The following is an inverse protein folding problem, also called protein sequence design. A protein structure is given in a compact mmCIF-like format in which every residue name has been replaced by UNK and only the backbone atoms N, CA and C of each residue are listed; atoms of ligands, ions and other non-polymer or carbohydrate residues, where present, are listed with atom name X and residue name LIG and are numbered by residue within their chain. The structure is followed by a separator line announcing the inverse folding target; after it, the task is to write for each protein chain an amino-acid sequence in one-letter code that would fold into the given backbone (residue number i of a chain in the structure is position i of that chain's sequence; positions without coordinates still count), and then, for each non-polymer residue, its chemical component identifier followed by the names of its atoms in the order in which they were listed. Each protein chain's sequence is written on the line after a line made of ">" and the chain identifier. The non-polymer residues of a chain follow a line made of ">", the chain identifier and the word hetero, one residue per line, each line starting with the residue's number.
data_IF_405972935263
#
_entry.id   IF_405972935263
#
_cell.length_a   1.000
_cell.length_b   1.000
_cell.length_c   1.000
_cell.angle_alpha   90.00
_cell.angle_beta   90.00
_cell.angle_gamma   90.00
#
_symmetry.space_group_name_H-M   'P 1'
#
loop_
_entity.id
_entity.type
_entity.pdbx_description
1 polymer ?
#
# COMPACT_ATOMS: atom_id res chain seq x y z
N UNK A 1 11.00 35.31 -26.66
CA UNK A 1 10.40 34.45 -27.30
C UNK A 1 11.14 33.05 -26.60
N UNK A 2 10.50 31.59 -26.13
CA UNK A 2 10.93 30.53 -26.65
C UNK A 2 10.92 29.21 -27.28
N UNK A 3 12.17 29.16 -28.10
CA UNK A 3 11.96 28.40 -29.04
C UNK A 3 12.15 27.14 -28.54
N UNK A 4 11.57 26.42 -29.03
CA UNK A 4 12.09 24.60 -28.69
C UNK A 4 13.32 24.15 -28.88
N UNK A 5 14.11 23.21 -28.49
CA UNK A 5 15.20 22.76 -28.97
C UNK A 5 15.35 22.19 -30.14
N UNK A 6 14.32 22.13 -30.86
CA UNK A 6 14.28 20.86 -32.37
C UNK A 6 14.43 22.25 -33.50
N UNK A 7 13.37 23.07 -33.06
CA UNK A 7 13.23 24.38 -34.02
C UNK A 7 14.93 25.15 -33.77
N UNK A 8 15.43 25.50 -32.93
CA UNK A 8 16.91 25.81 -32.50
C UNK A 8 17.79 24.87 -33.15
N UNK A 9 17.63 23.93 -33.66
CA UNK A 9 19.13 23.51 -34.24
C UNK A 9 18.89 22.85 -35.08
N UNK A 10 17.37 23.31 -36.47
CA UNK A 10 16.96 23.48 -37.69
C UNK A 10 17.49 25.29 -37.71
N UNK A 11 17.68 26.23 -37.30
CA UNK A 11 18.20 27.20 -37.38
C UNK A 11 19.43 27.35 -37.43
N UNK A 12 20.30 26.86 -36.37
CA UNK A 12 21.79 26.60 -36.58
C UNK A 12 22.64 25.80 -37.76
N UNK A 13 21.40 24.82 -38.02
CA UNK A 13 21.80 24.12 -39.13
C UNK A 13 21.45 24.76 -40.61
N UNK A 14 20.72 25.99 -40.85
CA UNK A 14 19.88 26.69 -42.21
C UNK A 14 21.71 27.65 -42.24
N UNK A 15 22.06 28.08 -40.92
CA UNK A 15 22.67 28.70 -40.49
C UNK A 15 24.28 28.95 -41.10
N UNK A 16 24.55 27.29 -40.66
CA UNK A 16 25.74 26.26 -41.44
C UNK A 16 25.77 26.24 -42.91
N UNK A 17 24.44 26.10 -43.55
CA UNK A 17 24.64 25.94 -44.76
C UNK A 17 24.79 26.83 -45.71
N UNK A 18 24.86 28.19 -45.02
CA UNK A 18 25.42 29.34 -45.41
C UNK A 18 23.67 30.57 -46.08
N UNK A 19 22.91 30.35 -45.55
CA UNK A 19 21.52 30.83 -45.45
C UNK A 19 22.24 31.85 -44.42
N UNK A 20 21.57 33.61 -45.03
CA UNK A 20 21.76 34.80 -44.23
C UNK A 20 20.89 34.70 -42.81
N UNK A 21 22.06 35.06 -41.58
CA UNK A 21 21.86 35.36 -40.64
C UNK A 21 20.66 36.35 -40.14
N UNK A 22 20.47 37.40 -41.19
CA UNK A 22 19.04 38.42 -41.05
C UNK A 22 18.02 37.91 -41.41
N UNK A 23 17.92 36.71 -42.81
CA UNK A 23 16.63 36.07 -43.09
C UNK A 23 16.07 34.86 -42.26
N UNK A 24 17.02 34.66 -41.37
CA UNK A 24 16.58 33.49 -40.26
C UNK A 24 16.14 34.10 -39.15
N UNK A 25 16.63 35.45 -38.74
CA UNK A 25 16.48 35.61 -37.75
C UNK A 25 14.75 36.63 -37.97
N UNK A 26 14.65 37.34 -39.11
CA UNK A 26 13.26 38.24 -39.76
C UNK A 26 12.22 36.68 -39.74
N UNK A 27 12.69 35.72 -39.78
CA UNK A 27 11.52 34.56 -40.17
C UNK A 27 11.31 34.11 -38.79
N UNK A 28 12.16 33.50 -37.97
CA UNK A 28 12.10 33.38 -36.70
C UNK A 28 11.46 34.28 -35.28
N UNK A 29 12.11 35.09 -35.93
CA UNK A 29 11.87 36.34 -34.73
C UNK A 29 12.57 36.12 -33.79
N UNK A 30 13.88 36.67 -34.14
CA UNK A 30 14.62 36.27 -33.43
C UNK A 30 16.08 36.77 -33.16
N UNK A 31 16.94 37.82 -32.63
CA UNK A 31 17.81 38.63 -32.43
C UNK A 31 19.25 37.67 -33.44
N UNK A 32 20.13 38.46 -33.60
CA UNK A 32 21.10 37.81 -34.45
C UNK A 32 22.23 36.98 -33.12
N UNK A 33 22.41 38.03 -32.20
CA UNK A 33 23.07 37.74 -31.23
C UNK A 33 22.69 36.33 -30.31
N UNK A 34 21.20 35.76 -30.18
CA UNK A 34 20.77 34.90 -29.82
C UNK A 34 21.30 33.30 -30.70
N UNK A 35 21.16 33.55 -32.38
CA UNK A 35 21.12 32.73 -33.23
C UNK A 35 23.05 32.55 -33.44
N UNK A 36 23.74 33.40 -33.26
CA UNK A 36 25.42 32.98 -32.87
C UNK A 36 25.18 32.27 -32.17
N UNK A 37 25.47 32.78 -30.68
CA UNK A 37 25.08 32.61 -29.21
C UNK A 37 24.73 30.59 -29.56
N UNK A 38 23.94 30.34 -30.12
CA UNK A 38 23.41 29.14 -30.12
C UNK A 38 24.30 28.05 -31.28
N UNK A 39 24.76 29.06 -32.36
CA UNK A 39 25.94 28.69 -32.96
C UNK A 39 27.13 27.87 -32.64
N UNK A 40 27.96 28.75 -31.68
CA UNK A 40 28.90 28.75 -31.62
C UNK A 40 29.08 27.73 -30.11
N UNK A 41 28.14 27.69 -29.80
CA UNK A 41 27.68 26.53 -28.61
C UNK A 41 26.93 25.43 -29.12
N UNK A 42 26.72 25.19 -30.04
CA UNK A 42 26.79 23.86 -31.00
C UNK A 42 28.05 23.18 -31.39
N UNK A 43 28.81 23.87 -31.59
CA UNK A 43 29.96 23.76 -32.79
C UNK A 43 31.02 23.83 -31.66
N UNK A 44 31.12 23.99 -30.13
CA UNK A 44 32.24 24.08 -29.38
C UNK A 44 31.51 23.18 -28.36
N UNK A 45 30.64 22.20 -28.78
CA UNK A 45 30.34 21.08 -27.70
C UNK A 45 30.55 19.63 -28.26
N UNK A 46 31.18 18.88 -27.37
CA UNK A 46 31.45 17.24 -27.58
C UNK A 46 30.20 16.45 -28.12
N UNK A 47 30.16 16.10 -29.01
CA UNK A 47 29.71 15.36 -29.89
C UNK A 47 28.17 14.68 -29.36
N UNK A 48 29.07 14.23 -27.97
CA UNK A 48 27.50 13.20 -27.03
C UNK A 48 26.64 14.07 -26.45
N UNK A 49 26.98 15.34 -26.71
CA UNK A 49 25.86 16.46 -25.75
C UNK A 49 25.59 18.11 -26.56
N UNK A 50 25.89 17.80 -28.23
CA UNK A 50 25.23 19.18 -28.76
C UNK A 50 24.05 19.02 -29.17
N UNK A 51 23.12 18.41 -28.84
CA UNK A 51 21.72 18.97 -28.83
C UNK A 51 21.59 19.16 -27.22
N UNK A 52 22.03 19.08 -26.37
CA UNK A 52 21.47 19.17 -25.07
C UNK A 52 22.00 20.62 -24.99
N UNK A 53 22.62 21.11 -25.05
CA UNK A 53 23.19 22.34 -25.09
C UNK A 53 22.43 23.67 -25.36
N UNK A 54 21.72 23.09 -27.10
CA UNK A 54 20.44 24.35 -27.33
C UNK A 54 19.11 23.77 -26.62
N UNK A 55 19.19 23.43 -25.65
CA UNK A 55 18.47 23.36 -24.52
C UNK A 55 18.25 24.72 -23.70
N UNK A 56 17.14 25.20 -23.22
CA UNK A 56 17.44 26.30 -21.76
C UNK A 56 17.81 25.35 -21.05
N UNK A 57 18.98 26.07 -20.33
CA UNK A 57 19.86 26.01 -19.26
C UNK A 57 19.20 26.91 -17.70
N UNK A 58 18.15 28.16 -17.83
CA UNK A 58 17.50 28.59 -17.55
C UNK A 58 16.76 27.49 -16.42
N UNK A 59 17.10 27.12 -15.29
CA UNK A 59 16.31 26.47 -14.43
C UNK A 59 14.93 27.12 -14.06
N UNK A 60 13.74 25.92 -14.31
CA UNK A 60 12.21 26.88 -13.87
C UNK A 60 11.73 25.72 -12.87
N UNK A 61 10.35 26.54 -12.33
CA UNK A 61 9.21 25.43 -11.98
C UNK A 61 10.16 24.62 -10.88
N UNK A 62 10.08 23.42 -10.96
CA UNK A 62 9.88 22.02 -9.66
C UNK A 62 11.82 22.22 -9.65
N UNK A 63 12.45 22.52 -10.50
CA UNK A 63 14.27 22.51 -10.35
C UNK A 63 14.56 23.64 -9.96
N UNK A 64 14.09 25.04 -9.71
CA UNK A 64 14.35 26.23 -9.96
C UNK A 64 14.95 25.95 -8.11
N UNK A 65 16.05 26.97 -7.80
CA UNK A 65 16.78 26.35 -6.50
C UNK A 65 15.66 28.01 -5.43
N UNK A 66 15.14 28.69 -5.97
CA UNK A 66 14.38 29.63 -5.23
C UNK A 66 12.97 29.07 -4.68
N UNK A 67 12.50 27.62 -5.34
CA UNK A 67 11.08 27.06 -5.11
C UNK A 67 11.11 26.75 -3.63
N UNK A 68 10.15 26.80 -3.02
CA UNK A 68 9.72 26.32 -1.94
C UNK A 68 9.23 24.96 -1.72
N UNK A 69 10.11 24.61 -0.35
CA UNK A 69 9.76 23.30 -0.55
C UNK A 69 7.80 22.36 -0.62
N UNK A 70 7.70 21.55 -0.82
CA UNK A 70 6.12 21.16 -0.69
C UNK A 70 5.55 21.47 0.87
N UNK A 71 6.36 20.88 1.76
CA UNK A 71 6.36 21.25 3.23
C UNK A 71 6.20 22.67 4.07
N UNK A 72 6.93 23.35 3.36
CA UNK A 72 6.81 25.13 3.64
C UNK A 72 5.96 25.58 2.63
N UNK A 73 5.49 25.15 1.45
CA UNK A 73 4.07 25.43 0.64
C UNK A 73 2.58 25.13 1.79
N UNK A 74 2.78 23.81 2.04
CA UNK A 74 1.60 23.15 3.34
C UNK A 74 1.72 23.58 4.33
N UNK A 75 2.65 24.56 4.90
CA UNK A 75 2.94 24.65 6.11
C UNK A 75 2.21 26.80 6.32
N UNK A 76 2.69 27.14 4.99
CA UNK A 76 1.78 28.67 4.97
C UNK A 76 0.27 28.57 4.79
N UNK A 77 -0.18 27.62 4.07
CA UNK A 77 -1.62 27.16 3.53
C UNK A 77 -2.23 26.78 4.90
N UNK A 78 -1.89 26.08 5.82
CA UNK A 78 -2.15 25.47 7.09
C UNK A 78 -2.33 27.30 8.51
N UNK A 79 -1.18 27.41 8.24
CA UNK A 79 -1.58 29.09 9.21
C UNK A 79 -2.10 29.74 8.94
N UNK A 80 -2.53 30.23 6.97
CA UNK A 80 -2.94 30.55 6.25
C UNK A 80 -5.02 30.24 6.83
N UNK A 81 -5.28 29.12 6.62
CA UNK A 81 -6.46 28.57 6.90
C UNK A 81 -7.02 28.34 8.44
N UNK A 82 -5.74 28.35 9.45
CA UNK A 82 -6.10 28.39 10.52
C UNK A 82 -6.27 29.84 11.58
N UNK A 83 -5.55 31.15 10.86
CA UNK A 83 -5.70 32.16 11.01
C UNK A 83 -6.54 33.07 9.81
N UNK A 84 -7.65 33.31 9.65
CA UNK A 84 -7.87 33.53 8.43
C UNK A 84 -7.53 35.14 8.25
N UNK A 85 -7.83 36.06 9.34
CA UNK A 85 -7.66 37.35 9.71
C UNK A 85 -6.10 37.80 9.56
N UNK A 86 -4.97 36.49 9.20
CA UNK A 86 -3.88 37.05 9.54
C UNK A 86 -3.26 37.78 7.87
N UNK A 87 -2.28 38.83 7.99
CA UNK A 87 -1.79 39.46 6.61
C UNK A 87 -0.91 38.34 5.90
N UNK A 88 -0.46 38.68 4.69
CA UNK A 88 0.49 37.63 4.02
C UNK A 88 1.61 37.36 4.91
N UNK A 89 2.07 38.91 5.56
CA UNK A 89 3.57 39.32 5.84
C UNK A 89 3.45 38.48 7.21
N UNK A 90 2.71 38.53 8.15
CA UNK A 90 2.83 38.07 9.12
C UNK A 90 2.98 36.12 9.14
N UNK A 91 1.91 35.85 8.31
CA UNK A 91 1.97 34.03 7.29
C UNK A 91 3.38 34.02 7.51
N UNK A 92 3.80 34.95 6.30
CA UNK A 92 5.33 34.83 6.25
C UNK A 92 6.38 34.46 6.95
N UNK A 93 6.26 35.64 7.96
CA UNK A 93 6.97 35.11 9.26
C UNK A 93 7.04 33.97 9.84
N UNK A 94 5.75 33.68 10.42
CA UNK A 94 5.35 32.79 10.79
C UNK A 94 5.73 31.18 10.29
N UNK A 95 5.94 31.32 8.57
CA UNK A 95 6.46 30.15 8.42
C UNK A 95 7.80 30.27 7.82
N UNK A 96 8.14 30.66 8.26
CA UNK A 96 9.67 31.28 8.09
C UNK A 96 10.38 31.70 6.42
N UNK A 97 9.23 32.21 5.46
CA UNK A 97 9.62 32.43 4.29
C UNK A 97 9.72 33.61 3.84
N UNK A 98 9.80 34.17 2.87
CA UNK A 98 9.65 35.53 2.13
C UNK A 98 8.10 35.64 2.12
N UNK A 99 8.14 36.94 2.09
CA UNK A 99 6.95 37.72 1.67
C UNK A 99 5.94 37.02 0.34
N UNK A 100 6.58 37.76 -0.70
CA UNK A 100 6.70 37.06 -2.03
C UNK A 100 6.30 35.45 -2.12
N UNK A 101 7.29 34.62 -1.71
CA UNK A 101 6.83 33.07 -1.26
C UNK A 101 5.25 32.76 -0.74
N UNK A 102 5.29 33.35 0.13
CA UNK A 102 3.84 33.30 0.98
C UNK A 102 2.61 33.79 0.31
N UNK A 103 2.65 34.70 -0.41
CA UNK A 103 2.09 35.51 -1.40
C UNK A 103 1.69 34.54 -3.14
N UNK A 104 2.73 34.36 -3.33
CA UNK A 104 3.08 33.27 -4.38
C UNK A 104 2.07 31.94 -3.99
N UNK A 105 2.36 31.52 -3.02
CA UNK A 105 1.48 30.20 -3.03
C UNK A 105 0.50 30.13 -2.38
N UNK A 106 -0.18 31.24 -2.08
CA UNK A 106 -2.02 32.00 -1.23
C UNK A 106 -2.60 32.34 -2.74
N UNK A 107 -1.70 32.86 -3.55
CA UNK A 107 -2.30 33.61 -4.73
C UNK A 107 -3.18 32.48 -6.09
N UNK A 108 -2.27 31.24 -5.75
CA UNK A 108 -3.13 29.96 -6.80
C UNK A 108 -4.16 29.89 -6.45
N UNK A 109 -4.46 30.06 -5.28
CA UNK A 109 -5.46 28.98 -4.30
C UNK A 109 -6.91 29.68 -3.93
N UNK A 110 -6.90 30.87 -4.21
CA UNK A 110 -7.00 32.65 -3.81
C UNK A 110 -7.38 32.97 -2.42
N UNK A 111 -6.39 32.33 -1.75
CA UNK A 111 -5.77 32.18 -0.10
C UNK A 111 -5.18 33.34 0.13
N UNK A 112 -4.69 34.72 -0.65
CA UNK A 112 -4.06 35.86 -0.29
C UNK A 112 -5.03 36.58 0.15
N UNK A 113 -6.51 36.56 0.03
CA UNK A 113 -6.96 37.62 0.38
C UNK A 113 -8.03 36.86 1.75
N UNK A 114 -7.93 37.84 2.65
CA UNK A 114 -8.87 37.17 4.26
C UNK A 114 -10.50 36.93 3.41
N UNK A 115 -10.82 37.39 2.94
CA UNK A 115 -12.38 36.96 2.45
C UNK A 115 -12.32 35.34 1.45
N UNK A 116 -11.06 34.93 0.79
CA UNK A 116 -11.02 33.60 0.05
C UNK A 116 -10.48 32.62 1.10
N UNK A 117 -9.92 32.87 2.46
CA UNK A 117 -9.43 31.73 3.40
C UNK A 117 -11.12 31.75 3.98
N UNK A 118 -11.38 32.62 4.64
CA UNK A 118 -12.88 32.16 5.35
C UNK A 118 -13.64 31.63 4.25
N UNK A 119 -13.79 31.68 2.71
CA UNK A 119 -15.19 31.35 1.90
C UNK A 119 -14.61 29.81 1.70
N UNK A 120 -12.94 29.40 1.96
CA UNK A 120 -12.68 28.51 1.76
C UNK A 120 -13.20 27.40 3.21
N UNK A 121 -12.88 28.26 4.30
CA UNK A 121 -13.39 27.27 5.72
C UNK A 121 -14.57 27.15 5.91
N UNK A 122 -15.21 27.96 5.33
CA UNK A 122 -17.13 27.97 5.34
C UNK A 122 -17.33 26.58 4.40
N UNK A 123 -16.40 26.11 3.13
CA UNK A 123 -16.84 25.19 2.19
C UNK A 123 -15.70 24.00 2.87
N UNK A 124 -14.83 23.97 3.64
CA UNK A 124 -13.83 23.06 3.69
C UNK A 124 -12.91 22.71 5.10
N UNK A 125 -13.67 23.20 6.05
CA UNK A 125 -12.81 23.83 7.23
C UNK A 125 -11.16 24.06 7.36
N UNK A 126 -10.34 23.29 8.06
CA UNK A 126 -9.16 23.93 7.95
C UNK A 126 -8.50 22.73 7.17
N UNK A 127 -9.31 21.58 6.49
CA UNK A 127 -8.46 21.11 5.63
C UNK A 127 -7.45 21.38 4.20
N UNK A 128 -5.91 21.05 4.30
CA UNK A 128 -5.60 21.25 3.38
C UNK A 128 -5.65 20.60 1.73
N UNK A 129 -6.41 19.23 2.12
CA UNK A 129 -6.89 18.80 1.10
C UNK A 129 -7.81 18.43 0.83
N UNK A 130 -8.88 18.67 -0.20
CA UNK A 130 -10.46 18.37 -0.15
C UNK A 130 -10.34 17.08 -1.15
N UNK A 131 -10.56 15.89 -0.74
CA UNK A 131 -10.78 15.16 -2.16
C UNK A 131 -12.17 15.38 -2.98
N UNK A 132 -12.38 15.41 -3.95
CA UNK A 132 -13.39 15.81 -5.24
C UNK A 132 -14.51 14.64 -4.65
N UNK A 133 -15.44 15.07 -4.50
CA UNK A 133 -16.58 14.22 -4.22
C UNK A 133 -17.28 13.57 -5.26
N UNK A 134 -17.43 12.28 -5.46
CA UNK A 134 -18.19 11.30 -6.69
C UNK A 134 -19.01 12.52 -8.07
N UNK A 135 -19.93 13.46 -7.14
CA UNK A 135 -20.73 14.11 -8.38
C UNK A 135 -19.78 15.49 -8.77
N UNK A 136 -18.32 15.95 -8.27
CA UNK A 136 -17.48 16.56 -8.87
C UNK A 136 -16.65 16.12 -9.80
N UNK A 137 -16.30 14.54 -9.40
CA UNK A 137 -15.76 14.15 -10.80
C UNK A 137 -16.93 13.72 -11.86
N UNK A 138 -17.75 13.41 -11.49
CA UNK A 138 -18.97 13.21 -12.74
C UNK A 138 -19.40 14.36 -13.75
N UNK A 139 -19.24 15.39 -13.16
CA UNK A 139 -19.42 16.97 -13.59
C UNK A 139 -18.22 17.00 -13.90
N UNK A 140 -17.02 16.96 -13.73
CA UNK A 140 -15.52 17.10 -14.72
C UNK A 140 -15.49 15.80 -15.63
N UNK A 141 -16.37 14.72 -15.70
CA UNK A 141 -16.34 14.36 -16.66
C UNK A 141 -17.34 14.37 -17.73
N UNK A 142 -18.30 14.71 -17.67
CA UNK A 142 -19.66 15.68 -18.33
C UNK A 142 -18.79 16.81 -19.21
N UNK A 143 -17.82 18.10 -18.60
CA UNK A 143 -17.30 18.91 -18.96
C UNK A 143 -15.96 18.51 -20.06
N UNK A 144 -15.25 17.37 -19.60
CA UNK A 144 -14.38 16.86 -21.12
C UNK A 144 -15.25 16.39 -21.61
N UNK A 145 -16.31 15.36 -21.50
CA UNK A 145 -16.59 14.89 -23.15
C UNK A 145 -17.39 15.83 -23.91
N UNK A 146 -17.72 17.17 -23.37
CA UNK A 146 -18.13 18.67 -24.04
C UNK A 146 -17.16 18.96 -24.75
N UNK A 147 -15.92 18.71 -24.65
CA UNK A 147 -14.40 18.49 -25.57
C UNK A 147 -13.55 19.69 -24.73
N UNK A 148 -13.82 20.07 -23.21
CA UNK A 148 -12.63 21.15 -22.63
C UNK A 148 -11.52 20.39 -22.28
N UNK A 149 -10.81 21.03 -22.53
CA UNK A 149 -9.07 19.83 -22.26
C UNK A 149 -9.14 19.84 -21.03
N UNK A 150 -8.31 18.61 -20.61
CA UNK A 150 -7.90 17.98 -20.00
C UNK A 150 -7.20 18.90 -18.55
N UNK A 151 -6.24 19.70 -19.53
CA UNK A 151 -5.21 20.41 -19.05
C UNK A 151 -6.18 21.78 -18.10
N UNK A 152 -7.38 22.12 -18.63
CA UNK A 152 -8.12 23.08 -18.01
C UNK A 152 -8.65 23.00 -16.60
N UNK A 153 -9.41 21.41 -16.97
CA UNK A 153 -9.94 21.14 -15.93
C UNK A 153 -9.31 20.50 -15.14
N UNK A 154 -8.00 20.07 -15.19
CA UNK A 154 -6.92 19.50 -13.89
C UNK A 154 -6.80 20.49 -13.04
N UNK A 155 -6.39 21.94 -13.72
CA UNK A 155 -6.08 23.24 -13.08
C UNK A 155 -7.58 23.31 -12.35
N UNK A 156 -8.60 23.68 -12.74
CA UNK A 156 -9.70 24.03 -11.61
C UNK A 156 -10.35 23.01 -10.68
N UNK A 157 -10.11 21.79 -11.49
CA UNK A 157 -10.09 20.74 -10.27
C UNK A 157 -9.41 20.58 -9.08
N UNK A 158 -8.04 20.55 -9.44
CA UNK A 158 -6.63 20.77 -8.87
C UNK A 158 -6.17 19.90 -8.45
N UNK A 159 -6.16 18.89 -9.49
CA UNK A 159 -5.81 16.96 -9.68
C UNK A 159 -4.71 17.43 -10.71
N UNK A 160 -3.94 16.56 -10.75
CA UNK A 160 -3.09 15.99 -11.33
C UNK A 160 -4.01 15.41 -12.92
N UNK A 161 -3.25 15.00 -13.93
CA UNK A 161 -3.72 14.22 -15.35
C UNK A 161 -3.49 13.41 -15.00
N UNK A 162 -2.43 12.35 -14.29
CA UNK A 162 -2.50 10.87 -13.89
C UNK A 162 -3.71 10.39 -13.25
N UNK A 163 -4.11 11.26 -12.43
CA UNK A 163 -5.48 11.15 -11.03
C UNK A 163 -6.96 10.93 -12.32
N UNK A 164 -6.79 12.22 -13.16
CA UNK A 164 -7.71 12.02 -14.22
C UNK A 164 -7.95 10.95 -14.92
N UNK A 165 -6.97 10.97 -15.60
CA UNK A 165 -6.84 9.61 -16.55
C UNK A 165 -7.04 8.41 -15.81
N UNK A 166 -6.72 8.19 -14.25
CA UNK A 166 -6.95 7.21 -13.76
C UNK A 166 -8.53 6.99 -13.42
N UNK A 167 -9.30 7.89 -12.48
CA UNK A 167 -10.48 8.35 -12.23
C UNK A 167 -11.24 7.87 -14.25
N UNK A 168 -10.76 8.25 -14.96
CA UNK A 168 -11.70 8.16 -16.35
C UNK A 168 -11.70 7.26 -16.74
N UNK A 169 -11.14 6.25 -16.47
CA UNK A 169 -10.92 4.65 -16.57
C UNK A 169 -11.65 3.94 -15.90
N UNK A 170 -11.15 4.47 -14.48
CA UNK A 170 -12.31 3.52 -13.84
C UNK A 170 -13.76 3.91 -13.99
N UNK A 171 -14.14 4.67 -14.20
CA UNK A 171 -15.55 5.62 -14.82
C UNK A 171 -16.08 5.12 -15.71
N UNK A 172 -15.85 4.26 -16.77
CA UNK A 172 -16.06 3.81 -17.78
C UNK A 172 -15.98 2.36 -17.77
N UNK A 173 -14.60 1.64 -17.28
CA UNK A 173 -15.04 0.34 -16.87
C UNK A 173 -15.75 0.08 -15.89
N UNK A 174 -16.53 1.20 -15.14
CA UNK A 174 -17.39 0.69 -14.27
C UNK A 174 -19.12 1.03 -14.85
N UNK A 175 -18.94 1.40 -16.48
CA UNK A 175 -20.45 1.55 -16.88
C UNK A 175 -20.77 2.80 -16.69
N UNK A 176 -19.73 3.76 -16.53
CA UNK A 176 -20.28 5.36 -16.20
C UNK A 176 -21.37 5.57 -15.09
N UNK A 177 -21.05 4.38 -13.90
CA UNK A 177 -21.82 4.76 -13.08
C UNK A 177 -20.87 5.65 -11.56
N UNK A 178 -21.48 6.21 -11.21
CA UNK A 178 -21.11 7.07 -9.68
C UNK A 178 -20.55 6.07 -8.64
N UNK A 179 -21.12 4.71 -8.46
CA UNK A 179 -20.77 3.57 -7.83
C UNK A 179 -19.07 3.10 -7.68
N UNK A 180 -18.98 3.35 -9.08
CA UNK A 180 -17.08 3.16 -9.62
C UNK A 180 -16.33 4.13 -8.86
N UNK A 181 -16.51 5.36 -8.44
CA UNK A 181 -15.87 6.55 -8.02
C UNK A 181 -15.65 6.29 -6.46
N UNK A 182 -16.40 5.72 -5.83
CA UNK A 182 -16.33 5.88 -4.75
C UNK A 182 -14.80 5.26 -4.12
N UNK A 183 -14.33 6.00 -3.12
CA UNK A 183 -13.13 5.37 -2.61
C UNK A 183 -12.97 3.40 -2.26
N UNK A 184 -12.97 3.09 -2.77
CA UNK A 184 -12.63 1.19 -2.27
C UNK A 184 -11.52 1.05 -1.19
N UNK A 185 -10.63 1.65 -1.13
CA UNK A 185 -9.75 1.82 0.86
C UNK A 185 -11.11 1.13 1.35
N UNK A 186 -10.19 -0.33 1.77
CA UNK A 186 -11.21 -1.36 2.87
C UNK A 186 -10.81 -0.24 4.35
N UNK A 187 -11.72 -0.29 4.95
CA UNK A 187 -11.68 0.26 6.20
C UNK A 187 -12.57 -0.35 7.22
N UNK A 188 -12.70 -0.04 8.67
CA UNK A 188 -13.18 -0.48 9.66
C UNK A 188 -13.20 -2.03 9.18
N UNK A 189 -14.42 -2.56 9.53
CA UNK A 189 -14.82 -4.03 9.29
C UNK A 189 -14.45 -4.61 8.31
N UNK A 190 -14.31 -3.87 6.83
CA UNK A 190 -13.71 -4.62 5.73
C UNK A 190 -12.17 -4.22 5.75
N UNK A 191 -11.56 -3.93 6.31
CA UNK A 191 -9.91 -4.26 6.45
C UNK A 191 -10.04 -5.40 6.77
N UNK A 192 -9.02 -5.36 6.07
CA UNK A 192 -8.04 -7.16 6.10
C UNK A 192 -7.56 -7.40 7.29
N UNK A 193 -6.94 -6.12 8.60
CA UNK A 193 -6.51 -6.45 9.71
C UNK A 193 -7.88 -6.70 11.11
N UNK A 194 -8.98 -5.93 10.49
CA UNK A 194 -10.07 -6.06 11.06
C UNK A 194 -10.36 -7.45 11.81
N UNK A 195 -10.22 -7.63 13.16
CA UNK A 195 -10.66 -8.93 13.90
C UNK A 195 -12.02 -9.04 14.49
N UNK A 196 -12.88 -9.99 13.97
CA UNK A 196 -14.46 -9.45 14.46
C UNK A 196 -14.09 -10.27 15.99
N UNK A 197 -15.17 -9.60 16.65
CA UNK A 197 -14.99 -9.89 18.38
C UNK A 197 -14.17 -8.95 19.26
N UNK A 198 -12.55 -8.96 18.67
CA UNK A 198 -11.65 -8.80 19.02
C UNK A 198 -11.82 -7.27 20.21
N UNK A 199 -12.74 -6.62 19.79
CA UNK A 199 -13.03 -5.01 20.67
C UNK A 199 -13.74 -5.57 21.66
N UNK A 200 -14.81 -6.67 21.86
CA UNK A 200 -15.60 -7.45 22.88
C UNK A 200 -14.60 -7.70 24.15
N UNK A 201 -13.67 -8.34 23.22
CA UNK A 201 -12.71 -9.06 24.61
C UNK A 201 -11.57 -8.63 24.84
N UNK A 202 -10.91 -7.39 24.21
CA UNK A 202 -10.79 -6.22 25.18
C UNK A 202 -10.97 -5.83 25.92
N UNK A 203 -12.88 -4.93 25.92
CA UNK A 203 -13.80 -4.72 26.59
C UNK A 203 -13.79 -5.59 27.77
N UNK A 204 -13.99 -7.00 27.86
CA UNK A 204 -13.71 -7.69 28.66
C UNK A 204 -13.13 -8.17 29.93
N UNK A 205 -11.78 -7.86 29.10
CA UNK A 205 -10.47 -8.02 30.00
C UNK A 205 -10.36 -7.10 31.22
N UNK A 206 -10.84 -5.15 30.39
CA UNK A 206 -10.65 -4.23 31.37
C UNK A 206 -11.53 -4.19 32.36
N UNK A 207 -13.16 -4.71 31.71
CA UNK A 207 -14.37 -4.78 33.01
C UNK A 207 -13.70 -6.28 33.95
N UNK A 208 -13.13 -6.92 33.55
CA UNK A 208 -12.35 -7.81 34.96
C UNK A 208 -11.21 -7.34 35.91
N UNK A 209 -9.93 -6.86 34.93
CA UNK A 209 -8.78 -6.24 35.73
C UNK A 209 -8.48 -4.56 34.87
N UNK A 210 -9.21 -3.49 35.61
CA UNK A 210 -9.01 -2.33 34.80
C UNK A 210 -7.39 -1.74 35.13
N UNK A 211 -6.95 -2.50 35.89
CA UNK A 211 -5.23 -2.41 35.77
C UNK A 211 -3.91 -2.81 34.79
N UNK A 212 -5.25 -3.20 33.66
CA UNK A 212 -3.84 -3.84 32.55
C UNK A 212 -4.07 -2.77 31.59
N UNK A 213 -2.34 -2.88 31.17
CA UNK A 213 -1.98 -1.86 30.00
C UNK A 213 -2.40 -2.56 29.30
N UNK A 214 -2.79 -1.66 28.02
CA UNK A 214 -2.86 -1.90 26.54
C UNK A 214 -1.46 -3.27 26.19
N UNK A 215 -0.17 -3.12 26.78
CA UNK A 215 0.80 -3.78 26.52
C UNK A 215 0.42 -5.55 26.68
N UNK A 216 -0.09 -5.87 28.45
CA UNK A 216 -0.60 -6.33 28.87
C UNK A 216 -2.18 -7.42 28.28
N UNK A 217 -2.99 -6.34 27.87
CA UNK A 217 -4.09 -7.08 27.34
C UNK A 217 -3.53 -7.91 25.67
N UNK A 218 -2.58 -7.38 25.10
CA UNK A 218 -2.08 -7.58 23.78
C UNK A 218 -1.43 -8.71 23.87
N UNK A 219 -0.48 -8.63 25.16
CA UNK A 219 -0.11 -10.76 25.63
C UNK A 219 -0.74 -11.54 25.75
N UNK A 220 -1.85 -10.75 26.78
CA UNK A 220 -2.92 -11.57 27.39
C UNK A 220 -3.84 -12.52 25.88
N UNK A 221 -4.23 -11.59 25.47
CA UNK A 221 -4.99 -12.20 24.12
C UNK A 221 -4.29 -12.80 23.04
N UNK A 222 -2.83 -12.69 22.66
CA UNK A 222 -1.72 -13.26 21.93
C UNK A 222 -1.73 -15.02 22.89
N UNK A 223 -1.85 -15.17 23.94
CA UNK A 223 -1.22 -16.07 24.62
C UNK A 223 -2.52 -16.82 24.90
N UNK A 224 -3.44 -16.72 25.08
CA UNK A 224 -5.04 -17.26 25.41
C UNK A 224 -5.43 -17.55 23.47
N UNK A 225 -5.11 -16.98 22.66
CA UNK A 225 -5.91 -16.94 21.27
C UNK A 225 -4.19 -17.83 20.48
N UNK A 226 -3.24 -18.44 21.21
CA UNK A 226 -1.82 -18.87 20.55
C UNK A 226 -1.73 -18.41 19.29
N UNK A 227 -2.38 -17.27 19.14
CA UNK A 227 -2.05 -16.55 17.70
C UNK A 227 -2.33 -15.01 17.82
N UNK A 228 -1.84 -13.93 16.96
CA UNK A 228 -1.81 -12.59 17.18
C UNK A 228 -2.86 -11.81 16.61
N UNK A 229 -4.20 -11.84 17.73
CA UNK A 229 -5.30 -11.63 17.47
C UNK A 229 -5.11 -9.68 16.93
N UNK A 230 -4.71 -8.75 18.27
CA UNK A 230 -4.81 -7.64 18.52
C UNK A 230 -3.27 -7.36 18.85
N UNK A 231 -2.40 -6.19 18.26
CA UNK A 231 -1.44 -5.62 18.55
C UNK A 231 -1.59 -4.09 19.44
N UNK A 232 -0.64 -4.26 20.47
CA UNK A 232 -0.65 -3.22 21.56
C UNK A 232 -1.25 -1.90 20.86
N UNK A 233 -0.95 -1.41 20.35
CA UNK A 233 -1.61 -0.51 19.24
C UNK A 233 -2.92 -0.30 18.76
N UNK A 234 -2.97 -1.61 18.85
CA UNK A 234 -4.75 -1.99 18.21
C UNK A 234 -5.46 -1.47 19.75
N UNK A 235 -4.95 -2.74 20.59
CA UNK A 235 -5.50 -2.68 21.68
C UNK A 235 -5.88 -1.05 22.61
N UNK A 236 -4.62 -0.27 22.42
CA UNK A 236 -4.76 1.29 22.48
C UNK A 236 -5.42 2.24 21.91
N UNK A 237 -5.79 2.00 20.52
CA UNK A 237 -6.90 2.45 19.90
C UNK A 237 -8.64 1.90 20.16
N UNK A 238 -8.59 1.19 20.43
CA UNK A 238 -9.91 0.25 20.99
C UNK A 238 -10.14 1.10 22.32
N UNK A 239 -9.12 1.30 23.16
CA UNK A 239 -9.20 1.62 24.42
C UNK A 239 -9.98 3.21 24.35
N UNK A 240 -8.90 4.00 23.23
CA UNK A 240 -9.26 5.74 23.17
C UNK A 240 -10.52 5.82 22.47
N UNK A 241 -11.17 5.04 22.01
CA UNK A 241 -12.19 4.80 20.96
C UNK A 241 -13.36 5.19 22.12
N UNK A 242 -13.29 4.03 23.36
CA UNK A 242 -14.37 4.20 24.18
C UNK A 242 -14.09 4.94 25.52
N UNK A 243 -13.01 5.53 25.39
CA UNK A 243 -12.79 6.72 26.32
C UNK A 243 -12.22 5.86 27.12
N UNK A 244 -11.45 5.07 27.36
CA UNK A 244 -10.87 4.28 28.34
C UNK A 244 -9.07 4.21 28.34
N UNK A 245 -8.70 5.32 28.00
CA UNK A 245 -7.26 5.46 27.78
C UNK A 245 -6.53 5.15 28.95
N UNK A 246 -7.12 5.93 30.05
CA UNK A 246 -6.41 6.36 31.60
C UNK A 246 -7.16 4.92 32.69
N UNK A 247 -6.01 4.80 33.37
CA UNK A 247 -6.46 3.72 34.72
C UNK A 247 -8.15 3.87 35.42
N UNK A 248 -8.06 5.26 35.56
CA UNK A 248 -9.63 6.00 36.18
C UNK A 248 -10.79 5.66 35.52
N UNK A 249 -10.94 5.49 34.09
CA UNK A 249 -11.61 5.68 33.16
C UNK A 249 -12.02 3.80 32.97
N UNK A 250 -10.98 3.21 33.11
CA UNK A 250 -11.09 1.65 32.66
C UNK A 250 -11.47 1.15 34.10
N UNK A 251 -11.30 1.21 35.39
CA UNK A 251 -11.72 1.67 37.02
C UNK A 251 -13.27 1.30 36.90
N UNK A 252 -13.87 3.09 36.83
CA UNK A 252 -15.63 3.37 36.03
C UNK A 252 -15.95 2.66 35.49
N UNK A 253 -15.53 2.22 34.19
CA UNK A 253 -16.23 1.34 33.01
C UNK A 253 -16.54 -0.50 33.83
N UNK A 254 -15.57 -0.70 34.43
CA UNK A 254 -15.34 -2.11 35.16
C UNK A 254 -16.16 -1.95 36.17
N UNK A 255 -16.77 -0.76 37.33
CA UNK A 255 -17.63 -0.49 38.39
C UNK A 255 -19.20 -0.38 37.71
N UNK A 256 -19.25 0.38 36.53
CA UNK A 256 -20.73 0.29 36.07
C UNK A 256 -21.04 -0.89 35.30
N UNK A 257 -20.14 -1.82 34.55
CA UNK A 257 -20.29 -3.00 34.17
C UNK A 257 -20.62 -4.26 35.17
N UNK A 258 -19.94 -4.07 36.20
CA UNK A 258 -20.05 -5.08 37.69
C UNK A 258 -21.94 -4.38 38.04
N UNK A 259 -22.02 -3.22 37.85
CA UNK A 259 -22.83 -3.14 39.36
C UNK A 259 -24.59 -2.97 38.31
N UNK A 260 -23.97 -3.32 36.66
CA UNK A 260 -24.87 -3.73 35.44
C UNK A 260 -25.56 -5.52 35.77
N UNK A 261 -24.44 -5.86 36.14
CA UNK A 261 -24.93 -7.33 36.53
C UNK A 261 -25.06 -7.56 38.19
N UNK A 262 -25.16 -7.40 38.29
CA UNK A 262 -25.85 -7.25 40.04
C UNK A 262 -27.63 -7.59 40.21
N UNK A 263 -28.16 -8.14 39.47
CA UNK A 263 -29.13 -9.26 39.68
C UNK A 263 -28.37 -10.12 39.71
N UNK A 264 -28.76 -11.24 41.04
CA UNK A 264 -27.89 -11.88 41.48
C UNK A 264 -27.89 -13.32 41.00
N UNK A 265 -26.48 -13.66 40.29
CA UNK A 265 -26.46 -15.09 40.12
C UNK A 265 -25.44 -15.40 40.77
N UNK A 266 -25.73 -16.73 41.93
CA UNK A 266 -25.38 -17.41 42.60
C UNK A 266 -23.45 -17.27 42.56
N UNK A 267 -22.61 -17.04 43.59
CA UNK A 267 -21.52 -17.28 43.75
C UNK A 267 -20.81 -18.29 43.19
N UNK A 268 -20.11 -18.77 41.86
CA UNK A 268 -19.82 -19.74 41.57
C UNK A 268 -18.25 -19.41 41.61
N UNK A 269 -17.01 -19.93 42.40
CA UNK A 269 -15.73 -19.56 42.50
C UNK A 269 -15.03 -19.40 40.83
N UNK A 270 -14.83 -18.17 40.30
CA UNK A 270 -14.42 -18.10 38.92
C UNK A 270 -13.12 -18.16 38.89
N UNK A 271 -12.80 -19.61 38.84
CA UNK A 271 -11.36 -20.20 37.09
C UNK A 271 -11.72 -19.99 35.85
N UNK A 272 -11.77 -18.87 36.04
CA UNK A 272 -11.89 -18.15 34.38
C UNK A 272 -12.09 -19.22 33.39
N UNK A 273 -13.23 -19.76 32.97
CA UNK A 273 -14.21 -20.62 32.45
C UNK A 273 -15.13 -20.33 31.60
N UNK A 274 -15.17 -21.33 30.29
CA UNK A 274 -16.55 -21.01 29.42
C UNK A 274 -16.72 -19.97 28.28
N UNK A 275 -17.23 -19.01 29.00
CA UNK A 275 -17.94 -17.62 27.72
C UNK A 275 -16.51 -17.35 26.85
N UNK A 276 -15.58 -17.50 26.67
CA UNK A 276 -14.23 -17.58 25.69
C UNK A 276 -14.49 -18.58 24.97
N UNK A 277 -14.96 -19.92 25.14
CA UNK A 277 -15.03 -21.26 24.92
C UNK A 277 -15.96 -21.27 23.88
N UNK A 278 -17.58 -21.05 23.82
CA UNK A 278 -18.77 -21.13 23.64
C UNK A 278 -19.08 -20.20 22.39
N UNK A 279 -18.35 -19.03 22.20
CA UNK A 279 -18.17 -18.10 21.23
C UNK A 279 -16.83 -18.77 19.62
N UNK A 280 -16.33 -19.17 20.12
CA UNK A 280 -15.20 -20.23 19.27
C UNK A 280 -15.90 -21.21 18.77
N UNK A 281 -16.50 -22.13 18.95
CA UNK A 281 -17.03 -23.26 18.54
C UNK A 281 -17.92 -23.08 17.48
N UNK A 282 -18.75 -21.85 17.60
CA UNK A 282 -20.15 -21.82 16.46
C UNK A 282 -19.65 -21.27 14.83
N UNK A 283 -18.25 -21.26 14.60
CA UNK A 283 -17.85 -20.73 13.04
C UNK A 283 -17.12 -21.24 12.67
N UNK A 284 -17.21 -22.83 12.65
CA UNK A 284 -15.85 -23.39 11.56
C UNK A 284 -16.69 -24.40 10.62
N UNK A 285 -16.92 -24.77 9.80
CA UNK A 285 -17.65 -25.82 9.06
C UNK A 285 -16.81 -26.87 9.07
N UNK A 286 -17.11 -28.16 9.07
CA UNK A 286 -16.05 -29.33 9.00
C UNK A 286 -15.62 -30.07 7.40
N UNK A 287 -14.41 -30.02 7.33
CA UNK A 287 -14.08 -30.81 6.12
C UNK A 287 -13.47 -32.39 6.77
N UNK A 288 -13.65 -33.20 5.93
CA UNK A 288 -13.39 -34.75 6.41
C UNK A 288 -11.73 -35.28 6.27
N UNK A 289 -11.32 -35.45 7.33
CA UNK A 289 -10.01 -36.08 7.67
C UNK A 289 -9.40 -37.06 6.52
N UNK A 290 -9.81 -38.16 6.26
CA UNK A 290 -9.62 -39.43 5.53
C UNK A 290 -8.87 -39.08 4.43
N UNK A 291 -9.23 -37.98 2.97
CA UNK A 291 -8.83 -37.71 1.75
C UNK A 291 -7.66 -37.05 1.66
N UNK A 292 -7.10 -36.61 2.85
CA UNK A 292 -5.33 -35.62 3.00
C UNK A 292 -4.49 -36.81 3.51
N UNK A 293 -4.82 -37.98 4.05
CA UNK A 293 -4.07 -39.00 4.55
C UNK A 293 -3.56 -40.01 3.28
N UNK A 294 -4.74 -40.39 2.68
CA UNK A 294 -4.80 -41.39 1.62
C UNK A 294 -3.80 -40.79 0.27
N UNK A 295 -4.01 -39.43 0.04
CA UNK A 295 -3.39 -38.60 -1.07
C UNK A 295 -1.50 -39.39 -0.96
N UNK A 296 -1.58 -38.61 0.51
CA UNK A 296 -0.05 -38.59 0.56
C UNK A 296 0.49 -40.10 0.97
N UNK A 297 0.39 -41.00 1.69
CA UNK A 297 0.81 -42.22 0.93
C UNK A 297 0.67 -42.86 -0.11
N UNK A 298 -0.37 -42.62 -1.20
CA UNK A 298 -0.41 -42.81 -2.67
C UNK A 298 1.01 -41.95 -3.05
N UNK A 299 1.24 -40.61 -2.88
CA UNK A 299 2.56 -40.07 -3.62
C UNK A 299 3.81 -40.53 -3.00
N UNK A 300 4.06 -40.74 -1.78
CA UNK A 300 5.03 -41.53 -1.11
C UNK A 300 5.39 -43.20 -2.05
N UNK A 301 4.16 -43.81 -2.13
CA UNK A 301 4.51 -45.37 -2.73
C UNK A 301 5.20 -44.88 -4.63
N UNK A 302 4.14 -43.82 -5.01
CA UNK A 302 4.43 -43.78 -6.29
C UNK A 302 5.81 -43.35 -6.76
N UNK A 303 6.51 -42.10 -5.44
CA UNK A 303 7.54 -42.00 -5.67
C UNK A 303 8.94 -42.58 -4.99
N UNK A 304 8.94 -43.94 -4.37
CA UNK A 304 9.15 -45.00 -4.29
C UNK A 304 9.67 -46.00 -5.61
N UNK A 305 8.53 -46.55 -5.92
CA UNK A 305 8.70 -47.09 -7.61
C UNK A 305 9.68 -46.53 -8.54
N UNK A 306 9.07 -44.77 -8.58
CA UNK A 306 9.95 -44.56 -9.59
C UNK A 306 11.54 -44.24 -9.53
N UNK A 307 11.78 -43.93 -7.80
CA UNK A 307 13.31 -44.38 -7.36
C UNK A 307 13.68 -45.80 -7.65
N UNK A 308 13.02 -46.85 -7.48
CA UNK A 308 13.84 -47.97 -7.87
C UNK A 308 13.97 -48.21 -9.24
N UNK A 309 13.04 -47.88 -10.02
CA UNK A 309 13.12 -47.67 -11.51
C UNK A 309 14.05 -47.43 -12.19
N UNK A 310 14.15 -45.80 -11.92
CA UNK A 310 15.85 -45.14 -12.07
C UNK A 310 17.23 -45.89 -11.10
N UNK A 311 17.03 -46.38 -9.91
CA UNK A 311 17.75 -47.11 -9.81
C UNK A 311 18.20 -48.41 -10.31
N UNK A 312 17.48 -49.46 -11.31
CA UNK A 312 17.47 -50.25 -11.95
C UNK A 312 18.35 -49.66 -13.30
N UNK A 313 17.62 -48.47 -13.44
CA UNK A 313 17.76 -48.22 -14.72
C UNK A 313 19.74 -47.51 -14.96
N UNK A 314 20.05 -47.47 -14.06
CA UNK A 314 21.44 -46.84 -13.79
C UNK A 314 22.05 -48.13 -14.01
N UNK A 315 21.91 -49.58 -12.78
CA UNK A 315 22.48 -51.01 -13.11
C UNK A 315 22.55 -51.06 -14.02
N UNK A 316 21.55 -51.05 -14.97
CA UNK A 316 21.13 -51.83 -16.30
C UNK A 316 22.80 -51.44 -17.55
N UNK A 317 23.03 -49.41 -17.03
CA UNK A 317 23.29 -48.80 -17.86
C UNK A 317 25.01 -48.85 -17.83
N UNK A 318 25.70 -49.42 -16.45
CA UNK A 318 26.65 -49.44 -16.14
C UNK A 318 27.57 -51.09 -16.94
N UNK A 319 26.05 -52.10 -17.47
CA UNK A 319 27.00 -53.18 -18.28
C UNK A 319 26.80 -52.72 -19.64
N UNK A 320 26.47 -51.90 -20.65
CA UNK A 320 26.14 -51.40 -21.44
C UNK A 320 27.35 -50.61 -22.09
N UNK A 321 27.99 -49.87 -20.70
CA UNK A 321 29.17 -48.55 -21.06
C UNK A 321 30.20 -49.24 -21.63
N UNK A 322 30.80 -50.16 -22.27
CA UNK A 322 31.50 -51.14 -22.41
C UNK A 322 31.87 -50.63 -24.62
N UNK A 323 30.63 -50.43 -24.83
CA UNK A 323 30.33 -50.34 -26.19
C UNK A 323 29.65 -49.09 -26.81
N UNK A 324 29.62 -47.93 -26.36
CA UNK A 324 29.36 -46.82 -26.40
C UNK A 324 30.64 -45.41 -26.86
N UNK A 325 29.99 -44.97 -27.55
CA UNK A 325 30.68 -43.80 -28.22
C UNK A 325 30.97 -42.46 -27.14
N UNK A 326 32.00 -42.21 -27.20
CA UNK A 326 32.24 -41.43 -26.18
C UNK A 326 31.12 -39.89 -25.91
N UNK A 327 30.61 -39.64 -27.08
CA UNK A 327 29.72 -38.22 -26.56
C UNK A 327 28.66 -39.09 -25.58
N UNK A 328 28.03 -40.13 -25.90
CA UNK A 328 26.57 -41.08 -25.37
C UNK A 328 27.12 -40.77 -23.66
N UNK A 329 28.55 -41.27 -23.36
CA UNK A 329 29.19 -41.73 -22.24
C UNK A 329 28.80 -40.01 -21.55
N UNK A 330 29.24 -38.76 -22.19
CA UNK A 330 29.48 -37.42 -21.39
C UNK A 330 27.38 -37.20 -21.24
N UNK A 331 26.87 -37.02 -22.66
CA UNK A 331 25.51 -37.08 -22.28
C UNK A 331 24.91 -37.71 -21.26
N UNK A 332 25.22 -39.04 -20.83
CA UNK A 332 24.23 -39.94 -20.17
C UNK A 332 24.81 -39.34 -18.83
N UNK A 333 26.11 -39.01 -18.31
CA UNK A 333 27.01 -38.41 -17.01
C UNK A 333 26.21 -37.43 -16.82
N UNK A 334 25.69 -36.13 -17.84
CA UNK A 334 24.82 -35.14 -17.55
C UNK A 334 23.67 -35.20 -16.93
N UNK A 335 23.40 -36.28 -17.70
CA UNK A 335 21.64 -36.56 -17.11
C UNK A 335 21.37 -37.20 -15.57
N UNK A 336 22.78 -37.92 -15.66
CA UNK A 336 22.63 -38.62 -13.95
C UNK A 336 22.57 -37.79 -12.87
N UNK A 337 23.44 -36.68 -13.55
CA UNK A 337 23.78 -35.71 -12.42
C UNK A 337 22.70 -34.60 -12.50
N UNK A 338 21.91 -34.28 -13.14
CA UNK A 338 21.16 -33.78 -13.27
C UNK A 338 19.76 -34.47 -12.31
N UNK A 339 19.98 -35.60 -12.67
CA UNK A 339 18.38 -36.43 -12.01
C UNK A 339 18.81 -36.39 -10.82
N UNK A 340 20.17 -36.73 -9.99
CA UNK A 340 20.90 -36.70 -8.98
C UNK A 340 20.45 -35.67 -7.97
N UNK A 341 20.75 -34.55 -8.69
CA UNK A 341 20.45 -33.19 -7.98
C UNK A 341 19.15 -32.59 -7.69
N UNK A 342 17.94 -32.99 -8.75
CA UNK A 342 16.73 -32.74 -8.52
C UNK A 342 16.08 -33.41 -7.54
N UNK A 343 16.73 -34.80 -7.85
CA UNK A 343 16.44 -35.90 -6.18
C UNK A 343 16.69 -35.29 -5.15
N UNK A 344 18.15 -34.75 -4.73
CA UNK A 344 18.64 -34.01 -4.00
C UNK A 344 17.58 -32.87 -3.02
N UNK A 345 17.22 -31.59 -4.47
CA UNK A 345 16.41 -31.17 -3.93
C UNK A 345 15.00 -31.03 -3.87
N UNK A 346 14.39 -32.02 -4.12
CA UNK A 346 13.39 -32.71 -4.02
C UNK A 346 13.01 -33.19 -2.47
N UNK A 347 13.26 -34.21 -2.11
CA UNK A 347 14.04 -34.50 -0.89
C UNK A 347 14.38 -33.33 0.35
N UNK A 348 15.36 -32.32 -0.17
CA UNK A 348 15.26 -31.63 0.76
C UNK A 348 14.17 -30.37 0.73
N UNK A 349 13.42 -29.86 -0.16
CA UNK A 349 11.61 -30.12 -0.40
C UNK A 349 10.52 -30.53 0.32
N UNK A 350 11.04 -31.84 0.60
CA UNK A 350 9.99 -32.72 1.25
C UNK A 350 10.05 -32.39 2.85
N UNK A 351 10.68 -31.77 3.27
CA UNK A 351 11.21 -31.72 4.83
C UNK A 351 9.86 -30.12 5.03
N UNK A 352 10.43 -29.54 4.31
CA UNK A 352 9.54 -28.45 4.13
C UNK A 352 7.76 -28.45 4.53
N UNK A 353 7.62 -29.52 3.29
CA UNK A 353 6.10 -29.84 2.59
C UNK A 353 6.09 -30.25 3.89
N UNK A 354 6.29 -31.84 4.89
CA UNK A 354 6.54 -32.09 5.89
C UNK A 354 6.22 -31.63 7.46
N UNK A 355 6.91 -30.65 7.29
CA UNK A 355 6.88 -29.72 8.47
C UNK A 355 5.62 -29.05 8.38
N UNK A 356 5.19 -28.38 7.40
CA UNK A 356 3.90 -27.96 6.41
C UNK A 356 2.91 -28.32 7.30
N UNK A 357 3.05 -29.75 6.49
CA UNK A 357 1.72 -31.25 6.77
C UNK A 357 1.82 -31.14 8.28
N UNK A 358 3.02 -31.17 9.30
CA UNK A 358 2.74 -31.80 10.65
C UNK A 358 2.26 -30.67 11.25
N UNK A 359 2.45 -29.31 11.21
CA UNK A 359 2.10 -27.84 12.11
C UNK A 359 0.83 -27.75 11.44
N UNK A 360 0.33 -27.84 10.21
CA UNK A 360 -1.18 -28.04 9.88
C UNK A 360 -1.83 -29.23 10.90
N UNK A 361 -1.36 -30.59 10.83
CA UNK A 361 -2.07 -31.39 11.76
C UNK A 361 -1.71 -30.98 13.45
N UNK A 362 -1.46 -30.64 13.90
CA UNK A 362 -1.08 -29.94 15.47
C UNK A 362 -2.08 -29.17 15.61
N UNK A 363 -1.72 -28.41 14.29
CA UNK A 363 -2.89 -27.28 14.38
C UNK A 363 -4.37 -27.76 14.50
N UNK A 364 -4.99 -29.11 14.19
CA UNK A 364 -6.46 -29.60 14.15
C UNK A 364 -6.05 -30.64 15.20
N UNK A 365 -4.84 -31.01 16.00
CA UNK A 365 -5.46 -31.65 16.86
C UNK A 365 -5.57 -31.05 18.24
N UNK A 366 -5.30 -30.06 18.84
CA UNK A 366 -5.64 -29.22 19.84
C UNK A 366 -7.12 -29.23 19.92
N UNK A 367 -8.19 -29.57 19.26
CA UNK A 367 -9.73 -29.30 19.17
C UNK A 367 -10.12 -30.59 19.49
N UNK A 368 -9.69 -31.67 19.18
CA UNK A 368 -10.43 -32.88 19.70
C UNK A 368 -10.02 -34.32 20.42
N UNK A 369 -9.42 -33.72 22.10
CA UNK A 369 -8.69 -34.28 22.90
C UNK A 369 -9.82 -33.72 23.79
N UNK A 370 -10.72 -32.83 24.11
CA UNK A 370 -11.65 -32.76 24.69
C UNK A 370 -12.95 -33.48 25.28
N UNK A 371 -12.75 -34.14 24.47
CA UNK A 371 -14.14 -34.85 23.52
C UNK A 371 -14.14 -36.06 23.51
N UNK A 372 -13.51 -36.83 24.52
CA UNK A 372 -13.22 -38.15 24.01
C UNK A 372 -13.47 -39.20 25.25
N UNK A 373 -13.86 -38.29 26.75
CA UNK A 373 -13.52 -38.99 28.13
C UNK A 373 -15.40 -38.78 29.31
N UNK A 374 -15.95 -38.62 28.33
CA UNK A 374 -17.64 -38.56 28.89
C UNK A 374 -18.68 -39.22 27.86
N UNK A 375 -18.32 -40.01 27.33
CA UNK A 375 -19.59 -41.28 26.68
C UNK A 375 -19.31 -42.43 26.99
N UNK A 376 -19.41 -42.79 28.11
CA UNK A 376 -19.45 -44.62 28.30
C UNK A 376 -20.04 -43.93 30.02
N UNK A 377 -20.88 -44.28 30.47
CA UNK A 377 -21.40 -45.13 31.54
C UNK A 377 -23.45 -44.47 32.17
N UNK A 378 -23.94 -44.20 31.37
CA UNK A 378 -25.46 -44.35 32.23
C UNK A 378 -26.13 -44.75 31.05
N UNK A 379 -26.20 -46.31 31.47
CA UNK A 379 -27.49 -46.77 31.24
C UNK A 379 -27.56 -48.13 32.41
N UNK A 380 -28.57 -48.70 33.18
CA UNK A 380 -28.54 -48.66 34.17
C UNK A 380 -28.07 -48.23 36.04
#
# INVERSE_FOLDING_TARGET
>A
MHLPRGKKLKLVKRLGKGVSASQICRQAGICRASLYRWKNHYENSPSVNKLSVLSSQYVRGQKHWKKLSVKKEQQIRKIALRNPALSVAKIAVLAGVSLSGAWSVLKNKDLHKREGRERYQRRYGERLIVPLTPDQRVEMFRRFDAGESVRDLCKQFDISRTTFYKWINLYRKGKNTDKSLIDRRPAGKIHYKYVPGAEQLVLALVAHDPGLSPIQISKILKEYAQQHLVSQFGVYTILKRYGLNTYQQRFEYANRTIASELIPVVTQQWKLPAILRNIFTSFIPPPSRSYLISRFLFLVVLFSISFFFAFLSIASVQRTLQTLPLANIVGLSFALMSLLFGTIFFLYSLKYYLTIGIVLSFSRKSHLTSDGVSQHKSFL
#
